data_IF_491555653825
#
_entry.id   IF_491555653825
#
_cell.length_a   1.000
_cell.length_b   1.000
_cell.length_c   1.000
_cell.angle_alpha   90.00
_cell.angle_beta   90.00
_cell.angle_gamma   90.00
#
_symmetry.space_group_name_H-M   'P 1'
#
loop_
_entity.id
_entity.type
_entity.pdbx_description
1 polymer ?
#
# COMPACT_ATOMS: atom_id res chain seq x y z
N UNK A 1 -27.46 12.85 -6.31
CA UNK A 1 -26.42 12.55 -7.35
C UNK A 1 -25.42 12.76 -6.14
N UNK A 2 -24.67 11.74 -5.35
CA UNK A 2 -23.60 12.09 -4.64
C UNK A 2 -22.16 12.05 -5.28
N UNK A 3 -21.92 13.15 -5.70
CA UNK A 3 -20.89 13.22 -6.25
C UNK A 3 -19.59 13.39 -5.04
N UNK A 4 -19.19 12.48 -4.71
CA UNK A 4 -17.92 12.16 -3.80
C UNK A 4 -17.06 12.78 -4.65
N UNK A 5 -16.74 14.35 -4.14
CA UNK A 5 -14.91 14.95 -4.41
C UNK A 5 -14.22 14.00 -3.76
N UNK A 6 -13.32 12.99 -4.84
CA UNK A 6 -12.01 13.17 -4.60
C UNK A 6 -11.56 14.47 -4.25
N UNK A 7 -11.27 15.31 -3.19
CA UNK A 7 -10.33 16.60 -3.17
C UNK A 7 -9.31 15.90 -3.35
N UNK A 8 -8.76 15.92 -4.48
CA UNK A 8 -7.33 15.51 -4.90
C UNK A 8 -6.45 16.79 -4.39
N UNK A 9 -5.88 16.06 -2.74
CA UNK A 9 -5.01 17.04 -2.22
C UNK A 9 -3.47 16.83 -2.77
N UNK A 10 -3.88 18.09 -3.79
CA UNK A 10 -2.11 18.21 -4.28
C UNK A 10 -0.62 18.17 -3.58
N UNK A 11 -0.74 18.58 -2.04
CA UNK A 11 0.15 18.49 -1.12
C UNK A 11 0.85 16.81 -1.06
N UNK A 12 -0.62 15.67 -0.99
CA UNK A 12 0.13 14.77 -0.90
C UNK A 12 0.39 13.71 -2.38
N UNK A 13 -0.67 14.12 -3.21
CA UNK A 13 0.19 13.68 -4.51
C UNK A 13 1.28 14.35 -5.07
N UNK A 14 1.89 15.75 -4.65
CA UNK A 14 2.97 16.61 -4.53
C UNK A 14 4.60 15.43 -4.16
N UNK A 15 4.02 15.13 -2.89
CA UNK A 15 4.30 14.11 -1.89
C UNK A 15 4.41 12.44 -2.25
N UNK A 16 3.98 11.80 -3.01
CA UNK A 16 4.30 10.50 -3.58
C UNK A 16 4.99 10.58 -4.79
N UNK A 17 4.87 11.72 -5.74
CA UNK A 17 5.86 11.95 -6.50
C UNK A 17 7.74 12.92 -6.37
N UNK A 18 7.81 12.86 -4.87
CA UNK A 18 8.47 13.63 -4.44
C UNK A 18 9.93 12.68 -4.44
N UNK A 19 11.21 13.20 -4.58
CA UNK A 19 12.43 12.52 -4.39
C UNK A 19 12.58 11.28 -2.78
N UNK A 20 11.87 12.66 -2.01
CA UNK A 20 12.31 11.96 -0.93
C UNK A 20 11.15 10.86 -0.40
N UNK A 21 10.34 10.63 -1.00
CA UNK A 21 9.31 9.64 -1.01
C UNK A 21 9.97 8.08 -1.41
N UNK A 22 10.46 8.56 -2.71
CA UNK A 22 11.19 7.64 -3.55
C UNK A 22 12.45 6.81 -2.56
N UNK A 23 13.05 7.62 -2.27
CA UNK A 23 14.46 7.41 -1.25
C UNK A 23 13.93 6.34 -0.10
N UNK A 24 12.79 7.33 0.68
CA UNK A 24 12.79 6.18 1.85
C UNK A 24 11.93 5.29 1.74
N UNK A 25 10.90 4.87 0.70
CA UNK A 25 10.27 3.81 0.55
C UNK A 25 11.44 2.78 0.07
N UNK A 26 12.45 2.73 -1.04
CA UNK A 26 13.35 1.92 -1.07
C UNK A 26 14.28 1.58 -0.47
N UNK A 27 14.22 2.44 1.12
CA UNK A 27 15.43 2.32 1.98
C UNK A 27 14.14 1.06 3.06
N UNK A 28 13.08 1.51 2.90
CA UNK A 28 11.92 1.04 3.96
C UNK A 28 11.61 -0.40 3.07
N UNK A 29 11.36 -1.07 1.98
CA UNK A 29 11.35 -1.98 1.35
C UNK A 29 13.14 -2.75 1.39
N UNK A 30 14.20 -2.38 1.68
CA UNK A 30 15.01 -3.03 1.81
C UNK A 30 15.24 -3.61 3.46
N UNK A 31 15.24 -2.60 4.07
CA UNK A 31 15.06 -2.79 5.61
C UNK A 31 14.38 -4.07 5.88
N UNK A 32 12.94 -4.13 5.21
CA UNK A 32 12.29 -5.17 5.57
C UNK A 32 12.01 -6.18 4.19
N UNK A 33 13.78 -6.22 3.76
CA UNK A 33 13.76 -7.38 2.89
C UNK A 33 12.73 -8.08 1.56
N UNK A 34 11.67 -6.82 1.84
CA UNK A 34 10.71 -7.52 0.66
C UNK A 34 9.97 -8.48 1.61
N UNK A 35 9.96 -8.54 2.61
CA UNK A 35 8.35 -8.97 3.18
C UNK A 35 7.72 -8.45 4.11
N UNK A 36 6.01 -8.42 4.08
CA UNK A 36 5.21 -8.41 4.25
C UNK A 36 5.35 -8.42 5.78
N UNK A 37 5.58 -7.11 6.89
CA UNK A 37 5.68 -7.18 8.23
C UNK A 37 3.98 -7.43 8.96
N UNK A 38 2.73 -7.08 8.03
CA UNK A 38 2.25 -8.02 9.06
C UNK A 38 1.73 -9.35 8.71
N UNK A 39 2.07 -9.89 7.93
CA UNK A 39 2.57 -11.19 8.02
C UNK A 39 3.50 -12.14 8.51
N UNK A 40 4.69 -11.08 8.40
CA UNK A 40 5.36 -11.82 9.27
C UNK A 40 5.35 -11.76 11.18
N UNK A 41 4.62 -10.70 11.36
CA UNK A 41 4.22 -11.03 12.88
C UNK A 41 3.13 -11.87 13.08
N UNK A 42 2.57 -12.14 12.20
CA UNK A 42 1.73 -13.78 12.03
C UNK A 42 2.09 -15.06 11.98
N UNK A 43 3.44 -14.94 11.89
CA UNK A 43 4.65 -15.89 11.44
C UNK A 43 4.46 -16.79 10.25
N UNK A 44 3.95 -16.03 9.21
CA UNK A 44 3.81 -15.82 7.50
C UNK A 44 4.94 -15.30 7.22
N UNK A 45 5.67 -15.84 6.29
CA UNK A 45 6.30 -15.40 5.34
C UNK A 45 5.67 -15.11 4.16
N UNK A 46 5.49 -13.83 3.89
CA UNK A 46 4.74 -13.31 2.31
C UNK A 46 5.81 -12.39 2.02
N UNK A 47 5.67 -11.85 0.84
CA UNK A 47 6.82 -10.81 0.17
C UNK A 47 5.56 -9.60 -0.06
N UNK A 48 6.27 -7.84 0.24
CA UNK A 48 5.49 -7.16 -0.01
C UNK A 48 6.31 -6.19 -0.78
N UNK A 49 5.58 -5.31 -1.49
CA UNK A 49 5.76 -4.13 -2.40
C UNK A 49 5.00 -2.78 -2.24
N UNK A 50 4.61 -2.58 -0.97
CA UNK A 50 4.10 -1.26 -1.14
C UNK A 50 4.55 -1.04 0.75
N UNK A 51 4.87 0.43 0.71
CA UNK A 51 5.02 0.71 1.96
C UNK A 51 3.84 1.49 2.46
N UNK A 52 3.54 1.23 3.88
CA UNK A 52 2.67 1.62 4.44
C UNK A 52 2.71 2.90 5.31
N UNK A 53 1.93 3.65 5.62
CA UNK A 53 2.21 4.81 6.89
C UNK A 53 1.02 4.06 8.40
N UNK A 54 2.14 4.30 8.99
CA UNK A 54 0.78 2.82 10.20
C UNK A 54 -0.10 4.36 11.00
N UNK A 55 0.81 5.44 11.28
CA UNK A 55 -0.02 6.69 11.13
C UNK A 55 -0.22 7.54 9.91
N UNK A 56 -1.92 7.24 9.35
CA UNK A 56 -1.91 7.62 7.92
C UNK A 56 -1.63 9.28 8.13
N UNK A 57 -1.06 9.71 6.47
CA UNK A 57 -0.22 10.94 6.24
C UNK A 57 -1.42 11.96 6.59
N UNK A 58 -2.67 11.92 6.40
CA UNK A 58 -3.82 13.14 7.14
C UNK A 58 -4.08 13.18 8.34
N UNK A 59 -3.31 12.28 9.34
CA UNK A 59 -3.54 12.42 10.46
C UNK A 59 -2.46 13.09 11.12
N UNK A 60 -1.38 12.81 10.90
CA UNK A 60 0.16 13.23 11.27
C UNK A 60 1.51 13.53 10.05
N UNK A 61 1.18 14.49 9.24
CA UNK A 61 2.28 15.40 8.03
C UNK A 61 3.53 14.75 8.82
N UNK A 62 3.69 15.18 10.02
CA UNK A 62 4.99 15.46 10.30
C UNK A 62 5.76 13.93 10.33
N UNK A 63 4.99 12.71 10.04
CA UNK A 63 5.66 11.01 10.17
C UNK A 63 5.66 10.81 8.81
N UNK A 64 5.38 11.49 7.55
CA UNK A 64 5.29 11.15 6.26
C UNK A 64 6.61 10.03 5.77
N UNK A 65 7.87 10.92 6.56
CA UNK A 65 9.25 9.99 6.66
C UNK A 65 9.82 9.42 7.18
N UNK A 66 8.85 9.55 8.52
CA UNK A 66 9.19 8.56 9.73
C UNK A 66 9.23 7.36 9.41
N UNK A 67 11.26 6.26 9.50
CA UNK A 67 11.07 5.14 9.65
C UNK A 67 10.38 4.31 10.26
N UNK A 68 9.88 4.53 11.31
CA UNK A 68 9.18 3.87 12.86
C UNK A 68 7.61 4.16 11.94
N UNK A 69 7.56 4.77 11.32
CA UNK A 69 5.67 5.17 10.85
C UNK A 69 5.66 4.05 9.49
N UNK A 70 6.62 3.84 9.14
CA UNK A 70 6.41 3.09 7.65
C UNK A 70 6.79 1.64 7.59
N UNK A 71 6.22 0.60 7.01
CA UNK A 71 6.20 -0.60 7.22
C UNK A 71 5.89 -1.44 5.45
N UNK A 72 6.68 -1.85 5.14
CA UNK A 72 6.03 -2.92 3.80
C UNK A 72 5.26 -4.17 4.62
N UNK A 73 4.14 -3.68 3.06
CA UNK A 73 3.06 -4.61 3.38
C UNK A 73 2.27 -5.30 1.93
N UNK A 74 2.26 -6.44 2.02
CA UNK A 74 1.49 -7.22 0.98
C UNK A 74 0.01 -6.66 0.68
N UNK A 75 -0.32 -6.55 -0.99
CA UNK A 75 -1.44 -6.39 -1.47
C UNK A 75 -2.61 -6.62 -0.06
N UNK A 76 -2.59 -7.51 -0.20
CA UNK A 76 -3.79 -8.17 0.63
C UNK A 76 -4.43 -7.48 1.97
N UNK A 77 -3.26 -7.37 3.04
CA UNK A 77 -3.02 -6.75 4.23
C UNK A 77 -3.16 -5.02 3.91
N UNK A 78 -2.74 -4.46 2.66
CA UNK A 78 -3.08 -3.38 2.92
C UNK A 78 -3.84 -2.95 2.26
N UNK A 79 -4.96 -3.50 1.56
CA UNK A 79 -6.45 -3.40 1.43
C UNK A 79 -7.29 -3.41 2.51
N UNK A 80 -6.75 -4.51 3.58
CA UNK A 80 -7.42 -4.69 4.97
C UNK A 80 -7.42 -3.38 5.75
N UNK A 81 -5.96 -2.45 5.77
CA UNK A 81 -6.51 -1.43 6.42
C UNK A 81 -7.05 -0.41 5.24
N UNK A 82 -7.26 -0.27 4.32
CA UNK A 82 -8.18 0.65 3.72
C UNK A 82 -9.70 -0.12 3.42
N UNK A 83 -10.31 -0.42 4.86
CA UNK A 83 -11.43 -1.31 4.58
C UNK A 83 -12.32 -0.37 4.36
N UNK A 84 -12.74 1.15 3.83
CA UNK A 84 -13.57 1.66 3.54
C UNK A 84 -13.80 1.54 1.81
N UNK A 85 -13.34 0.65 1.44
CA UNK A 85 -13.53 0.19 0.08
C UNK A 85 -13.25 -1.20 -0.22
N UNK A 86 -14.30 -1.70 -0.31
CA UNK A 86 -14.52 -3.19 -0.65
C UNK A 86 -14.32 -3.42 -1.93
N UNK A 87 -13.41 -4.92 -2.57
CA UNK A 87 -13.52 -4.58 -3.28
C UNK A 87 -14.74 -5.21 -4.09
N UNK A 88 -14.94 -4.69 -5.38
CA UNK A 88 -15.95 -5.35 -6.19
C UNK A 88 -15.82 -7.01 -6.77
N UNK A 89 -17.13 -7.18 -6.73
CA UNK A 89 -16.96 -8.91 -7.15
C UNK A 89 -16.42 -9.12 -8.40
N UNK A 90 -16.35 -8.05 -9.54
CA UNK A 90 -15.76 -8.49 -10.44
C UNK A 90 -14.26 -8.81 -10.44
N UNK A 91 -13.89 -7.27 -8.98
CA UNK A 91 -11.76 -7.92 -9.05
C UNK A 91 -11.58 -8.61 -7.96
N UNK A 92 -12.45 -9.40 -7.11
CA UNK A 92 -12.33 -10.82 -7.07
C UNK A 92 -12.52 -11.19 -7.96
N UNK A 93 -13.23 -12.14 -8.82
CA UNK A 93 -13.27 -12.91 -9.53
C UNK A 93 -12.15 -12.48 -10.72
N UNK A 94 -11.75 -11.85 -11.26
CA UNK A 94 -10.36 -11.32 -12.09
C UNK A 94 -9.48 -12.28 -10.76
N UNK A 95 -9.34 -11.90 -9.49
CA UNK A 95 -7.94 -12.34 -8.95
C UNK A 95 -8.16 -13.85 -8.82
N UNK A 96 -8.98 -14.25 -8.46
CA UNK A 96 -9.33 -15.46 -8.85
C UNK A 96 -9.01 -16.41 -9.77
N UNK A 97 -9.07 -15.78 -11.08
CA UNK A 97 -9.09 -16.26 -12.30
C UNK A 97 -7.56 -16.60 -12.54
N UNK A 98 -6.77 -15.30 -12.20
CA UNK A 98 -5.46 -15.20 -12.37
C UNK A 98 -4.44 -16.01 -12.10
N UNK A 99 -4.93 -16.08 -10.42
CA UNK A 99 -4.31 -17.38 -9.54
C UNK A 99 -4.31 -18.81 -9.98
N UNK A 100 -5.89 -19.03 -10.33
CA UNK A 100 -6.15 -20.36 -11.03
C UNK A 100 -5.24 -20.51 -12.93
N UNK A 101 -5.08 -19.29 -13.35
CA UNK A 101 -4.10 -19.40 -14.46
C UNK A 101 -2.40 -19.46 -14.17
N UNK A 102 -2.54 -19.40 -12.88
CA UNK A 102 -0.58 -19.21 -12.43
C UNK A 102 -0.42 -18.00 -12.94
N UNK A 103 -1.06 -16.81 -13.24
CA UNK A 103 -0.62 -15.74 -13.48
C UNK A 103 -0.88 -14.65 -12.08
N UNK A 104 0.61 -14.03 -12.22
CA UNK A 104 0.92 -12.97 -10.93
C UNK A 104 0.36 -11.66 -11.24
N UNK A 105 -0.58 -11.51 -10.98
CA UNK A 105 -1.58 -10.49 -11.38
C UNK A 105 -0.64 -8.71 -10.42
N UNK A 106 0.31 -7.96 -11.30
CA UNK A 106 0.90 -6.78 -11.04
C UNK A 106 0.27 -6.16 -10.62
N UNK A 107 -0.73 -5.69 -9.72
CA UNK A 107 -2.15 -4.49 -9.93
C UNK A 107 -0.83 -3.53 -9.11
N UNK A 108 -0.95 -2.30 -9.91
CA UNK A 108 -0.49 -0.87 -9.73
C UNK A 108 -0.61 -0.63 -8.79
N UNK A 109 0.31 -0.67 -7.99
CA UNK A 109 0.26 0.62 -6.38
C UNK A 109 -0.36 2.16 -6.89
N UNK A 110 -1.74 2.06 -6.64
CA UNK A 110 -2.30 3.52 -6.82
C UNK A 110 -1.53 4.65 -6.30
N UNK A 111 -0.51 4.38 -5.50
CA UNK A 111 0.69 5.11 -4.88
C UNK A 111 1.64 5.20 -5.63
N UNK A 112 1.45 4.68 -6.95
CA UNK A 112 3.48 4.36 -8.29
C UNK A 112 2.72 5.09 -9.49
#
# INVERSE_FOLDING_TARGET
>A
MIQRRYQHDAKTEAFYHSSDWRSVRELVLRRDHFLCQECLRQGIVHTGNTVHHIVPLKDDWNKRLDLDNLETICLACHNKEHFEKGYSQEQKDTDRHAKMMGAVLFKRNPEL
#
